data_IF_603422268695
#
_entry.id   IF_603422268695
#
_cell.length_a   1.000
_cell.length_b   1.000
_cell.length_c   1.000
_cell.angle_alpha   90.00
_cell.angle_beta   90.00
_cell.angle_gamma   90.00
#
_symmetry.space_group_name_H-M   'P 1'
#
loop_
_entity.id
_entity.type
_entity.pdbx_description
1 polymer ?
#
# COMPACT_ATOMS: atom_id res chain seq x y z
N UNK A 1 -0.89 -29.45 -8.04
CA UNK A 1 -0.71 -28.41 -6.35
C UNK A 1 -2.29 -27.90 -5.79
N UNK A 2 -2.62 -27.60 -4.81
CA UNK A 2 -3.86 -26.63 -4.39
C UNK A 2 -4.41 -25.88 -5.00
N UNK A 3 -5.47 -25.37 -5.52
CA UNK A 3 -5.33 -23.88 -5.88
C UNK A 3 -5.31 -22.59 -5.01
N UNK A 4 -4.37 -22.11 -5.07
CA UNK A 4 -4.10 -20.99 -4.57
C UNK A 4 -5.85 -20.14 -3.84
N UNK A 5 -5.72 -19.56 -2.77
CA UNK A 5 -6.89 -18.75 -2.58
C UNK A 5 -6.38 -17.16 -2.18
N UNK A 6 -7.77 -16.47 -3.15
CA UNK A 6 -7.66 -14.98 -2.88
C UNK A 6 -8.64 -14.48 -1.91
N UNK A 7 -8.25 -13.81 -0.55
CA UNK A 7 -9.41 -13.29 0.00
C UNK A 7 -8.96 -11.69 -0.38
N UNK A 8 -10.32 -11.35 -0.68
CA UNK A 8 -10.79 -10.35 -1.80
C UNK A 8 -12.52 -9.60 -0.84
N UNK A 9 -12.05 -8.40 -1.58
CA UNK A 9 -13.59 -7.81 -1.64
C UNK A 9 -13.73 -6.69 -2.51
N UNK A 10 -14.86 -6.89 -3.23
CA UNK A 10 -14.32 -5.92 -4.92
C UNK A 10 -14.62 -4.38 -4.55
N UNK A 11 -15.29 -4.12 -3.23
CA UNK A 11 -14.75 -2.57 -3.08
C UNK A 11 -13.88 -2.02 -2.86
N UNK A 12 -12.17 -3.21 -2.43
CA UNK A 12 -10.95 -3.01 -2.22
C UNK A 12 -9.94 -2.77 -3.77
N UNK A 13 -9.80 -1.19 -3.89
CA UNK A 13 -8.90 -1.50 -5.21
C UNK A 13 -7.51 -2.24 -5.30
N UNK A 14 -6.92 -1.95 -4.03
CA UNK A 14 -5.74 -3.36 -4.33
C UNK A 14 -6.17 -4.84 -4.28
N UNK A 15 -7.32 -5.38 -3.75
CA UNK A 15 -7.51 -6.61 -4.22
C UNK A 15 -8.04 -6.60 -5.45
N UNK A 16 -8.72 -5.68 -5.98
CA UNK A 16 -8.88 -5.56 -7.62
C UNK A 16 -7.41 -5.63 -8.30
N UNK A 17 -6.70 -4.98 -7.78
CA UNK A 17 -5.45 -5.25 -8.60
C UNK A 17 -4.93 -6.82 -8.82
N UNK A 18 -5.09 -7.53 -7.56
CA UNK A 18 -4.65 -8.74 -7.72
C UNK A 18 -5.90 -9.75 -8.13
N UNK A 19 -6.96 -9.56 -8.64
CA UNK A 19 -7.61 -10.20 -9.34
C UNK A 19 -7.81 -9.93 -10.65
N UNK A 20 -6.92 -8.21 -11.16
CA UNK A 20 -6.89 -7.92 -12.74
C UNK A 20 -5.66 -8.65 -13.10
N UNK A 21 -4.62 -8.99 -12.41
CA UNK A 21 -3.57 -9.46 -13.00
C UNK A 21 -3.83 -11.07 -12.84
N UNK A 22 -4.64 -11.83 -12.07
CA UNK A 22 -4.91 -13.37 -12.09
C UNK A 22 -5.59 -13.70 -13.29
N UNK A 23 -6.46 -12.83 -13.89
CA UNK A 23 -7.29 -12.90 -14.97
C UNK A 23 -6.36 -12.52 -16.37
N UNK A 24 -5.51 -11.77 -16.24
CA UNK A 24 -4.58 -11.49 -17.12
C UNK A 24 -3.38 -12.34 -17.38
N UNK A 25 -2.89 -13.17 -16.75
CA UNK A 25 -2.16 -14.88 -16.74
C UNK A 25 -2.68 -16.04 -16.58
N UNK A 26 -4.56 -15.87 -16.49
CA UNK A 26 -5.23 -16.16 -16.57
C UNK A 26 -4.86 -17.87 -15.69
N UNK A 27 -4.77 -17.75 -14.62
CA UNK A 27 -4.61 -18.40 -13.41
C UNK A 27 -5.75 -18.95 -12.85
N UNK A 28 -5.76 -19.95 -12.58
CA UNK A 28 -6.81 -20.31 -11.59
C UNK A 28 -6.91 -20.44 -9.96
N UNK A 29 -7.53 -19.59 -9.01
CA UNK A 29 -7.22 -18.85 -8.03
C UNK A 29 -9.03 -18.97 -7.51
N UNK A 30 -8.86 -19.49 -6.38
CA UNK A 30 -10.28 -19.41 -5.28
C UNK A 30 -10.26 -18.36 -5.17
N UNK A 31 -11.34 -17.36 -5.25
CA UNK A 31 -11.35 -16.19 -4.81
C UNK A 31 -12.53 -16.19 -3.50
N UNK A 32 -12.01 -15.75 -2.59
CA UNK A 32 -12.72 -15.58 -0.92
C UNK A 32 -13.14 -14.60 -0.95
N UNK A 33 -14.67 -13.98 -1.25
CA UNK A 33 -14.87 -12.87 -0.04
C UNK A 33 -14.65 -12.60 1.07
N UNK A 34 -14.39 -11.78 1.65
CA UNK A 34 -14.17 -11.10 3.42
C UNK A 34 -14.57 -10.01 3.08
N UNK A 35 -15.22 -9.64 3.51
CA UNK A 35 -15.64 -7.87 4.19
C UNK A 35 -15.49 -7.11 5.24
N UNK A 36 -14.44 -6.38 4.82
CA UNK A 36 -13.76 -5.68 6.07
C UNK A 36 -14.51 -4.52 6.94
N UNK A 37 -15.35 -4.15 6.02
CA UNK A 37 -16.82 -3.13 7.04
C UNK A 37 -17.74 -4.04 7.73
N UNK A 38 -17.96 -5.57 7.38
CA UNK A 38 -18.75 -6.17 8.47
C UNK A 38 -17.50 -6.83 9.79
N UNK A 39 -16.38 -6.25 9.25
CA UNK A 39 -14.98 -6.44 10.20
C UNK A 39 -14.54 -8.11 10.37
N UNK A 40 -15.17 -8.65 9.25
CA UNK A 40 -14.41 -10.02 8.56
C UNK A 40 -13.22 -10.23 9.01
N UNK A 41 -12.38 -9.30 8.80
CA UNK A 41 -10.61 -9.31 8.80
C UNK A 41 -10.50 -9.27 10.36
N UNK A 42 -11.06 -8.99 10.63
CA UNK A 42 -10.88 -8.84 12.60
C UNK A 42 -10.99 -10.37 13.58
N UNK A 43 -11.38 -10.76 12.78
CA UNK A 43 -11.71 -12.44 13.56
C UNK A 43 -10.65 -13.04 13.92
N UNK A 44 -10.53 -13.85 15.12
CA UNK A 44 -9.36 -14.91 14.99
C UNK A 44 -8.50 -15.67 13.68
N UNK A 45 -9.67 -16.24 13.29
CA UNK A 45 -9.31 -16.86 11.94
C UNK A 45 -8.80 -16.38 10.83
N UNK A 46 -9.17 -14.48 10.75
CA UNK A 46 -8.42 -14.22 9.97
C UNK A 46 -7.25 -13.60 10.73
N UNK A 47 -7.06 -13.42 11.45
CA UNK A 47 -5.73 -12.57 12.11
C UNK A 47 -4.64 -13.69 12.26
N UNK A 48 -5.11 -14.92 12.34
CA UNK A 48 -4.07 -15.93 11.80
C UNK A 48 -3.63 -16.36 10.74
N UNK A 49 -4.15 -15.90 9.44
CA UNK A 49 -3.66 -15.75 7.79
C UNK A 49 -2.72 -14.10 7.63
N UNK A 50 -3.44 -13.01 8.16
CA UNK A 50 -2.83 -12.27 8.10
C UNK A 50 -3.18 -11.22 9.57
N UNK A 51 -2.14 -11.45 10.29
CA UNK A 51 -2.01 -10.31 11.40
C UNK A 51 -2.55 -9.01 11.22
N UNK A 52 -2.18 -8.00 10.21
CA UNK A 52 -2.65 -6.93 9.85
C UNK A 52 -3.91 -6.50 9.39
N UNK A 53 -4.84 -7.64 9.59
CA UNK A 53 -6.24 -7.81 9.63
C UNK A 53 -6.86 -6.68 7.91
N UNK A 54 -5.44 -6.83 7.11
CA UNK A 54 -5.99 -6.42 5.56
C UNK A 54 -6.42 -7.34 4.38
N UNK A 55 -7.02 -7.09 3.59
CA UNK A 55 -7.13 -7.43 2.13
C UNK A 55 -6.50 -6.50 1.33
N UNK A 56 -5.82 -7.07 0.15
CA UNK A 56 -6.04 -8.65 0.12
C UNK A 56 -5.41 -8.98 0.52
N UNK A 57 -5.09 -10.63 0.65
CA UNK A 57 -4.42 -11.93 1.28
C UNK A 57 -4.39 -12.83 0.47
N UNK A 58 -3.27 -13.50 0.22
CA UNK A 58 -3.16 -14.69 -0.83
C UNK A 58 -2.56 -15.80 0.54
N UNK A 59 -3.10 -16.94 -0.06
CA UNK A 59 -3.36 -17.85 0.81
C UNK A 59 -2.61 -19.04 -0.44
N UNK A 60 -1.19 -19.43 -0.59
CA UNK A 60 -0.67 -20.01 -1.78
C UNK A 60 -0.31 -21.32 -0.56
N UNK A 61 -1.03 -22.22 -0.48
CA UNK A 61 -1.14 -23.75 -0.29
C UNK A 61 -0.11 -23.68 1.46
N UNK A 62 -0.65 -22.31 2.55
CA UNK A 62 -0.35 -22.19 3.65
C UNK A 62 1.27 -21.24 3.75
N UNK A 63 1.42 -21.01 2.60
CA UNK A 63 2.27 -19.30 2.39
C UNK A 63 1.16 -18.44 2.35
N UNK A 64 1.06 -17.41 3.69
CA UNK A 64 0.16 -16.39 3.52
C UNK A 64 1.30 -15.08 3.06
N UNK A 65 0.48 -13.98 1.96
CA UNK A 65 0.81 -12.99 2.30
C UNK A 65 -0.11 -12.12 2.25
N UNK A 66 0.36 -11.11 2.81
CA UNK A 66 -0.69 -9.84 2.61
C UNK A 66 0.07 -8.71 1.80
N UNK A 67 -0.23 -7.80 1.58
CA UNK A 67 0.31 -6.49 0.42
C UNK A 67 -0.02 -6.74 -0.82
N UNK A 68 -0.79 -6.38 -1.34
CA UNK A 68 -1.04 -6.16 -2.95
C UNK A 68 0.21 -5.92 -3.91
N UNK A 69 0.65 -5.39 -4.00
CA UNK A 69 2.10 -4.97 -4.72
C UNK A 69 3.00 -6.45 -3.93
N UNK A 70 3.16 -7.14 -3.10
CA UNK A 70 4.04 -7.91 -3.12
C UNK A 70 3.53 -9.26 -3.53
N UNK A 71 1.76 -9.62 -3.50
CA UNK A 71 1.03 -10.89 -3.61
C UNK A 71 1.18 -10.44 -5.10
N UNK A 72 1.10 -8.82 -5.82
CA UNK A 72 1.34 -9.07 -8.05
C UNK A 72 2.60 -9.12 -7.99
N UNK A 73 3.83 -8.88 -7.65
CA UNK A 73 5.06 -9.28 -8.18
C UNK A 73 5.41 -10.89 -8.08
N UNK A 74 4.71 -11.27 -6.58
CA UNK A 74 4.80 -12.84 -6.49
C UNK A 74 4.27 -13.84 -7.64
N UNK A 75 2.74 -13.29 -7.63
CA UNK A 75 2.14 -14.30 -8.31
C UNK A 75 2.58 -14.43 -10.15
N UNK A 76 3.50 -12.96 -10.45
CA UNK A 76 4.16 -13.30 -11.94
C UNK A 76 5.37 -14.39 -11.89
N UNK A 77 6.16 -13.84 -10.56
CA UNK A 77 7.35 -14.87 -10.15
C UNK A 77 7.37 -16.36 -9.95
N UNK A 78 6.09 -16.58 -9.28
CA UNK A 78 6.17 -18.09 -8.80
C UNK A 78 5.25 -18.98 -10.33
N UNK A 79 4.37 -18.30 -10.91
CA UNK A 79 3.48 -18.72 -11.83
C UNK A 79 3.37 -18.33 -13.20
N UNK A 80 4.31 -17.57 -13.61
CA UNK A 80 4.67 -16.91 -14.94
C UNK A 80 5.85 -16.07 -15.14
N UNK A 81 7.53 -16.78 -14.13
CA UNK A 81 8.57 -16.22 -14.44
C UNK A 81 9.20 -15.53 -15.51
N UNK A 82 9.14 -13.81 -15.68
CA UNK A 82 9.61 -13.36 -17.23
C UNK A 82 8.51 -13.16 -17.83
N UNK A 83 7.24 -13.24 -17.80
CA UNK A 83 5.98 -12.72 -18.05
C UNK A 83 6.25 -10.85 -18.61
N UNK A 84 5.97 -10.53 -19.66
CA UNK A 84 5.89 -9.06 -19.75
C UNK A 84 5.78 -8.17 -19.26
N UNK A 85 4.29 -8.70 -18.06
CA UNK A 85 4.09 -7.83 -16.89
C UNK A 85 5.02 -7.54 -15.96
N UNK A 86 6.12 -8.72 -15.33
CA UNK A 86 7.06 -8.30 -14.73
C UNK A 86 8.14 -8.69 -15.29
N UNK A 87 8.92 -8.33 -16.12
CA UNK A 87 10.26 -8.89 -16.92
C UNK A 87 11.55 -9.30 -16.26
N UNK A 88 11.83 -10.26 -16.32
CA UNK A 88 13.24 -10.66 -15.35
C UNK A 88 14.67 -9.60 -16.16
N UNK A 89 14.22 -8.24 -16.79
CA UNK A 89 15.10 -7.63 -17.33
C UNK A 89 15.46 -6.66 -16.40
N UNK A 90 16.44 -6.43 -15.05
CA UNK A 90 16.75 -5.25 -14.34
C UNK A 90 16.25 -3.83 -14.50
N UNK A 91 15.97 -3.22 -16.07
CA UNK A 91 15.84 -1.63 -16.00
C UNK A 91 14.56 -2.11 -15.95
N UNK A 92 14.05 -2.49 -16.45
CA UNK A 92 12.39 -2.54 -16.57
C UNK A 92 11.76 -3.38 -15.61
N UNK A 93 12.52 -4.17 -14.56
CA UNK A 93 12.14 -4.53 -13.35
C UNK A 93 11.89 -3.56 -12.43
N UNK A 94 12.98 -2.58 -12.01
CA UNK A 94 13.20 -1.10 -11.22
C UNK A 94 12.23 -0.29 -11.80
N UNK A 95 11.99 0.04 -13.48
CA UNK A 95 11.08 0.87 -13.30
C UNK A 95 9.40 0.58 -13.28
N UNK A 96 8.82 -0.85 -13.15
CA UNK A 96 7.63 -1.22 -12.65
C UNK A 96 7.62 -0.89 -11.10
N UNK A 97 8.84 -1.54 -10.25
CA UNK A 97 9.26 -1.39 -9.01
C UNK A 97 8.56 -0.09 -8.25
N UNK A 98 9.30 0.90 -9.04
CA UNK A 98 9.24 2.31 -8.67
C UNK A 98 8.03 2.74 -8.55
N UNK A 99 7.03 2.26 -9.64
CA UNK A 99 5.36 2.68 -9.89
C UNK A 99 4.97 2.14 -8.28
N UNK A 100 5.05 0.82 -8.08
CA UNK A 100 4.46 -0.12 -7.27
C UNK A 100 4.89 0.46 -5.84
N UNK A 101 5.85 1.08 -5.70
CA UNK A 101 6.42 1.70 -4.58
C UNK A 101 5.64 3.31 -4.51
N UNK A 102 5.65 4.06 -5.94
CA UNK A 102 5.23 4.82 -5.60
C UNK A 102 3.55 5.14 -5.20
N UNK A 103 3.02 3.96 -5.92
CA UNK A 103 1.75 3.62 -5.48
C UNK A 103 1.25 3.70 -4.50
N UNK A 104 1.98 2.52 -3.68
CA UNK A 104 1.86 2.46 -1.95
C UNK A 104 2.35 3.42 -1.33
N UNK A 105 3.41 4.14 -1.10
CA UNK A 105 3.87 5.15 0.14
C UNK A 105 3.29 6.83 -0.90
N UNK A 106 3.15 7.17 -1.65
CA UNK A 106 2.91 8.40 -1.89
C UNK A 106 1.23 8.65 -2.79
N UNK A 107 0.92 7.71 -4.05
CA UNK A 107 0.07 8.05 -4.76
C UNK A 107 -1.72 7.32 -4.08
N UNK A 108 -1.52 5.80 -3.42
CA UNK A 108 -2.86 5.65 -2.71
C UNK A 108 -2.84 6.25 -1.37
N UNK A 109 -1.83 6.41 -0.42
CA UNK A 109 -2.40 7.32 0.96
C UNK A 109 -2.81 9.00 0.54
N UNK A 110 -2.00 9.33 0.03
CA UNK A 110 -3.03 11.13 -0.52
C UNK A 110 -4.08 10.86 -1.04
N UNK A 111 -4.27 10.21 -2.60
CA UNK A 111 -5.56 10.16 -2.97
C UNK A 111 -6.28 9.39 -2.43
N UNK A 112 -6.35 8.68 -1.74
CA UNK A 112 -7.15 7.64 -0.81
C UNK A 112 -7.81 8.33 0.21
N UNK A 113 -6.86 9.15 1.01
CA UNK A 113 -6.73 9.79 2.04
C UNK A 113 -8.24 11.17 1.91
N UNK A 114 -7.79 11.52 0.61
CA UNK A 114 -8.88 12.48 -0.09
C UNK A 114 -10.17 12.46 -0.11
N UNK A 115 -10.36 11.31 -0.22
CA UNK A 115 -11.73 10.72 -0.09
C UNK A 115 -12.01 9.92 1.29
N UNK A 116 -11.21 10.24 2.20
CA UNK A 116 -11.48 8.86 3.44
C UNK A 116 -12.34 9.34 4.30
N UNK A 117 -12.71 11.02 4.41
CA UNK A 117 -14.31 11.40 5.04
C UNK A 117 -15.38 11.31 4.50
N UNK A 118 -15.15 10.32 3.11
CA UNK A 118 -16.29 10.24 2.74
C UNK A 118 -16.63 8.73 3.01
N UNK A 119 -15.48 8.17 2.71
CA UNK A 119 -15.94 6.43 3.50
C UNK A 119 -16.51 6.70 4.59
N UNK A 120 -15.46 7.29 5.74
CA UNK A 120 -15.88 7.22 7.30
C UNK A 120 -17.48 7.46 7.51
N UNK A 121 -17.89 8.66 6.80
CA UNK A 121 -19.31 9.41 6.91
C UNK A 121 -19.41 10.82 7.44
N UNK A 122 -17.47 10.69 7.45
CA UNK A 122 -17.90 12.57 8.49
C UNK A 122 -17.88 13.50 7.35
N UNK A 123 -17.90 13.19 6.42
CA UNK A 123 -17.90 14.38 5.24
C UNK A 123 -19.19 13.70 4.38
N UNK A 124 -19.87 14.67 4.23
CA UNK A 124 -20.65 14.32 2.54
C UNK A 124 -20.22 15.21 1.27
N UNK A 125 -19.19 15.86 1.55
CA UNK A 125 -18.45 16.29 0.58
C UNK A 125 -17.05 16.92 0.84
N UNK A 126 -15.99 16.40 -0.62
CA UNK A 126 -14.63 16.87 -0.47
C UNK A 126 -14.41 18.13 -0.02
N UNK A 127 -13.45 18.35 0.83
CA UNK A 127 -12.56 19.98 1.28
C UNK A 127 -11.69 20.19 0.13
N UNK A 128 -11.85 21.53 -0.05
CA UNK A 128 -11.11 22.11 -0.88
C UNK A 128 -9.53 21.74 -0.84
N UNK A 129 -9.12 21.78 0.37
CA UNK A 129 -7.70 20.86 0.28
C UNK A 129 -7.37 19.18 0.16
N UNK A 130 -8.22 18.75 0.25
CA UNK A 130 -8.66 17.31 -0.17
C UNK A 130 -8.25 16.83 -1.91
N UNK A 131 -9.42 18.31 -2.22
CA UNK A 131 -9.39 18.29 -3.59
C UNK A 131 -8.24 18.92 -4.49
N UNK A 132 -7.59 19.56 -3.56
CA UNK A 132 -5.97 20.65 -4.14
C UNK A 132 -5.48 18.96 -4.00
N UNK A 133 -5.10 18.29 -3.36
CA UNK A 133 -4.33 17.20 -2.95
C UNK A 133 -4.37 15.61 -3.98
N UNK A 134 -5.74 15.54 -4.13
CA UNK A 134 -6.15 14.73 -4.99
C UNK A 134 -5.77 15.15 -6.67
N UNK A 135 -6.03 16.35 -7.37
CA UNK A 135 -5.64 17.43 -8.02
C UNK A 135 -3.78 17.15 -8.46
N UNK A 136 -3.09 17.20 -7.21
CA UNK A 136 -1.85 17.48 -7.52
C UNK A 136 -1.45 15.84 -7.85
N UNK A 137 -1.90 14.79 -6.99
CA UNK A 137 -1.52 13.53 -7.42
C UNK A 137 -1.92 12.93 -8.68
N UNK A 138 -3.31 13.63 -9.12
CA UNK A 138 -3.45 13.17 -10.51
C UNK A 138 -2.35 14.03 -11.71
N UNK A 139 -1.92 14.97 -11.24
CA UNK A 139 -0.80 16.02 -12.24
C UNK A 139 0.39 15.25 -11.80
N UNK A 140 0.67 14.73 -11.23
CA UNK A 140 2.12 14.40 -10.68
C UNK A 140 2.10 12.60 -11.78
N UNK A 141 0.80 11.96 -11.72
CA UNK A 141 0.63 11.06 -12.65
C UNK A 141 0.28 11.49 -13.98
N UNK A 142 0.55 12.72 -14.61
CA UNK A 142 0.04 13.15 -15.85
C UNK A 142 1.03 13.28 -16.32
N UNK A 143 2.43 13.66 -15.33
CA UNK A 143 3.49 14.36 -16.06
C UNK A 143 4.47 12.71 -15.34
N UNK A 144 3.91 11.29 -15.32
CA UNK A 144 4.94 10.30 -15.71
C UNK A 144 4.12 9.91 -16.82
N UNK A 145 3.32 10.03 -17.37
CA UNK A 145 2.75 9.79 -18.91
C UNK A 145 3.51 10.46 -19.80
N UNK A 146 3.81 11.17 -19.85
CA UNK A 146 5.03 12.56 -20.48
C UNK A 146 5.75 11.56 -22.01
N UNK A 147 6.26 10.81 -21.28
CA UNK A 147 7.32 9.97 -22.37
C UNK A 147 6.46 8.09 -22.76
N UNK A 148 5.93 7.66 -22.53
CA UNK A 148 5.23 6.20 -22.29
C UNK A 148 3.64 6.85 -22.47
N UNK A 149 3.49 5.14 -23.10
CA UNK A 149 2.11 5.14 -23.18
C UNK A 149 1.61 4.46 -22.03
N UNK A 150 2.30 3.85 -21.00
CA UNK A 150 2.25 3.25 -19.47
C UNK A 150 3.36 3.65 -18.94
N UNK A 151 3.01 2.89 -17.50
CA UNK A 151 3.15 3.96 -16.33
C UNK A 151 4.76 3.40 -16.06
N UNK A 152 5.43 2.28 -16.65
CA UNK A 152 6.55 1.61 -17.18
C UNK A 152 7.14 1.53 -18.51
N UNK A 153 6.53 1.77 -19.33
CA UNK A 153 7.12 1.83 -21.14
C UNK A 153 5.65 1.61 -22.09
N UNK A 154 5.80 1.45 -23.01
CA UNK A 154 4.98 1.61 -23.80
C UNK A 154 3.72 0.44 -24.08
N UNK A 155 3.99 -0.85 -23.30
CA UNK A 155 2.97 -1.97 -22.85
C UNK A 155 2.96 -1.70 -21.78
N UNK A 156 1.22 -2.14 -20.82
CA UNK A 156 1.15 -2.51 -19.84
C UNK A 156 1.82 -3.50 -19.02
N UNK A 157 2.06 -3.08 -18.11
CA UNK A 157 2.54 -3.76 -16.56
C UNK A 157 1.96 -3.61 -15.51
N UNK A 158 2.69 -4.27 -14.34
CA UNK A 158 2.49 -4.20 -12.61
C UNK A 158 2.20 -3.33 -12.32
N UNK A 159 2.41 -2.09 -13.05
CA UNK A 159 2.69 -0.46 -12.40
C UNK A 159 1.20 0.12 -13.40
N UNK A 160 0.24 -0.15 -14.01
CA UNK A 160 -0.87 -0.10 -14.71
C UNK A 160 -1.76 -0.75 -13.87
N UNK A 161 -1.52 -2.18 -13.15
CA UNK A 161 -2.41 -3.16 -12.92
C UNK A 161 -2.86 -2.04 -11.49
N UNK A 162 -1.58 -2.00 -10.71
CA UNK A 162 -2.10 -1.26 -8.90
C UNK A 162 -2.55 0.18 -8.94
N UNK A 163 -2.41 1.22 -9.85
CA UNK A 163 -3.04 2.25 -10.16
C UNK A 163 -4.59 1.95 -10.89
N UNK A 164 -4.99 1.45 -11.70
CA UNK A 164 -6.06 1.75 -12.38
C UNK A 164 -7.45 1.09 -11.66
N UNK A 165 -7.24 0.47 -10.77
CA UNK A 165 -8.78 0.19 -9.49
C UNK A 165 -9.00 1.57 -8.77
N UNK A 166 -7.54 1.99 -8.74
CA UNK A 166 -7.97 3.29 -7.29
C UNK A 166 -8.70 4.35 -8.43
N UNK A 167 -7.89 4.86 -9.82
CA UNK A 167 -8.40 5.70 -10.35
C UNK A 167 -9.67 5.23 -11.21
N UNK A 168 -9.71 4.30 -11.53
CA UNK A 168 -11.05 3.74 -12.33
C UNK A 168 -12.74 3.93 -11.11
N UNK A 169 -12.39 3.72 -9.37
CA UNK A 169 -13.18 3.86 -8.50
C UNK A 169 -13.63 5.60 -8.41
N UNK A 170 -12.43 6.66 -8.96
CA UNK A 170 -12.60 7.76 -8.98
C UNK A 170 -13.31 8.28 -9.96
N UNK A 171 -12.90 7.85 -11.23
CA UNK A 171 -13.62 8.03 -12.56
C UNK A 171 -15.38 7.91 -11.82
N UNK A 172 -15.41 6.31 -11.66
CA UNK A 172 -17.02 6.24 -11.08
C UNK A 172 -17.74 6.83 -10.23
N UNK A 173 -16.62 7.51 -9.11
CA UNK A 173 -17.45 8.70 -8.36
C UNK A 173 -17.47 10.19 -8.51
N UNK A 174 -17.21 10.13 -10.33
CA UNK A 174 -17.13 11.67 -11.02
C UNK A 174 -15.84 11.99 -10.90
N UNK A 175 -14.92 11.92 -11.12
CA UNK A 175 -13.96 12.33 -11.35
C UNK A 175 -13.49 12.67 -12.62
N UNK A 176 -13.62 13.71 -13.72
CA UNK A 176 -13.20 14.00 -15.02
C UNK A 176 -11.65 13.94 -14.92
N UNK A 177 -11.37 12.89 -16.15
CA UNK A 177 -10.01 12.80 -16.30
C UNK A 177 -9.96 13.70 -17.61
N UNK A 178 -10.48 14.31 -18.52
CA UNK A 178 -10.31 14.83 -19.34
C UNK A 178 -9.44 16.05 -19.77
N UNK A 179 -8.91 16.85 -18.03
CA UNK A 179 -8.44 17.81 -17.62
C UNK A 179 -6.97 17.21 -17.66
N UNK A 180 -6.74 15.94 -18.00
CA UNK A 180 -5.41 15.04 -17.92
C UNK A 180 -5.54 14.58 -19.31
N UNK A 181 -4.86 15.15 -20.05
CA UNK A 181 -5.21 14.38 -22.01
C UNK A 181 -4.36 13.11 -21.43
N UNK A 182 -3.13 12.76 -20.87
CA UNK A 182 -2.25 11.31 -20.72
C UNK A 182 -2.49 10.42 -19.96
N UNK A 183 -3.16 11.00 -18.43
CA UNK A 183 -4.09 10.03 -17.99
C UNK A 183 -5.25 9.72 -18.23
N UNK A 184 -6.02 10.33 -18.80
CA UNK A 184 -7.23 9.97 -19.74
C UNK A 184 -6.66 8.95 -21.06
N UNK A 185 -5.61 8.85 -21.90
CA UNK A 185 -5.48 8.40 -22.78
C UNK A 185 -4.67 7.03 -22.14
N UNK A 186 -3.97 6.82 -21.40
CA UNK A 186 -3.68 5.81 -20.52
C UNK A 186 -5.21 4.74 -19.90
N UNK A 187 -5.84 5.47 -19.49
CA UNK A 187 -7.15 5.16 -18.55
C UNK A 187 -8.01 4.13 -19.97
N UNK A 188 -8.04 4.97 -20.99
CA UNK A 188 -9.01 4.60 -22.31
C UNK A 188 -7.99 3.25 -23.02
N UNK A 189 -7.03 3.33 -22.86
CA UNK A 189 -5.76 2.39 -23.04
C UNK A 189 -5.32 0.77 -22.59
N UNK A 190 -6.20 1.17 -21.10
CA UNK A 190 -6.31 0.15 -20.06
C UNK A 190 -6.76 -0.87 -20.48
N UNK A 191 -8.05 -0.42 -21.13
CA UNK A 191 -9.32 -1.39 -21.68
C UNK A 191 -9.23 -2.44 -22.73
N UNK A 192 -7.62 -2.14 -23.07
CA UNK A 192 -7.00 -3.62 -23.53
C UNK A 192 -7.23 -5.29 -22.40
N UNK A 193 -6.81 -4.64 -21.27
CA UNK A 193 -6.79 -5.76 -20.24
C UNK A 193 -7.62 -6.78 -20.63
N UNK A 194 -7.34 -7.95 -19.78
CA UNK A 194 -8.56 -9.32 -19.98
C UNK A 194 -9.55 -8.69 -19.18
N UNK A 195 -9.14 -8.37 -17.57
CA UNK A 195 -9.86 -7.94 -16.50
C UNK A 195 -10.72 -6.51 -16.20
N UNK A 196 -10.28 -5.76 -17.41
CA UNK A 196 -10.59 -4.43 -17.33
C UNK A 196 -11.91 -4.31 -16.87
N UNK A 197 -13.10 -5.01 -17.71
CA UNK A 197 -14.54 -5.11 -17.04
C UNK A 197 -15.07 -5.27 -15.69
N UNK A 198 -14.09 -6.47 -15.20
CA UNK A 198 -15.01 -6.87 -13.75
C UNK A 198 -14.06 -5.64 -12.96
N UNK A 199 -13.00 -5.28 -13.13
CA UNK A 199 -12.91 -3.83 -12.61
C UNK A 199 -13.81 -2.51 -12.95
N UNK A 200 -13.74 -2.56 -14.00
CA UNK A 200 -15.22 -1.47 -14.47
C UNK A 200 -16.45 -1.87 -13.33
N UNK A 201 -16.96 -2.89 -13.35
CA UNK A 201 -18.20 -3.43 -12.46
C UNK A 201 -17.96 -3.10 -11.03
N UNK A 202 -16.96 -3.47 -10.59
CA UNK A 202 -16.44 -3.24 -9.51
C UNK A 202 -16.48 -1.90 -8.80
N UNK A 203 -15.61 -1.13 -9.89
CA UNK A 203 -15.69 0.24 -9.58
C UNK A 203 -17.07 0.96 -9.59
N UNK A 204 -17.46 0.89 -10.53
CA UNK A 204 -18.94 1.60 -10.61
C UNK A 204 -20.04 1.13 -9.56
N UNK A 205 -20.03 -0.15 -8.86
CA UNK A 205 -20.58 -0.59 -7.64
C UNK A 205 -20.27 0.44 -6.20
N UNK A 206 -18.95 0.37 -6.09
CA UNK A 206 -17.90 1.55 -5.41
C UNK A 206 -18.65 2.90 -5.58
N UNK A 207 -18.43 3.11 -6.75
CA UNK A 207 -19.05 4.63 -6.80
C UNK A 207 -20.55 4.78 -6.73
N UNK A 208 -21.54 4.01 -6.89
CA UNK A 208 -22.41 4.41 -7.20
C UNK A 208 -23.12 3.93 -5.18
N UNK A 209 -22.29 3.34 -4.58
CA UNK A 209 -22.88 2.99 -3.15
C UNK A 209 -21.81 4.58 -2.46
N UNK A 210 -20.65 5.01 -2.69
CA UNK A 210 -20.49 6.01 -2.13
C UNK A 210 -21.25 7.53 -2.60
N UNK A 211 -22.13 7.31 -3.68
CA UNK A 211 -22.70 8.22 -4.17
C UNK A 211 -24.50 8.55 -3.40
N UNK A 212 -24.39 7.40 -3.28
CA UNK A 212 -26.17 7.15 -2.66
C UNK A 212 -25.86 7.14 -1.06
N UNK A 213 -24.66 7.44 -0.42
CA UNK A 213 -24.92 6.69 1.41
C UNK A 213 -24.36 8.17 1.95
N UNK A 214 -24.93 8.70 2.45
CA UNK A 214 -24.37 10.17 3.30
C UNK A 214 -23.90 9.26 4.84
N UNK A 215 -22.72 8.74 4.61
CA UNK A 215 -22.31 7.96 5.85
C UNK A 215 -22.00 9.38 6.70
N UNK A 216 -22.40 8.40 8.13
CA UNK A 216 -22.06 9.47 9.38
C UNK A 216 -20.80 9.07 10.24
N UNK A 217 -20.17 9.75 10.90
CA UNK A 217 -19.01 9.93 10.80
C UNK A 217 -17.59 9.48 11.94
N UNK A 218 -16.84 9.64 11.74
CA UNK A 218 -15.80 9.30 13.61
C UNK A 218 -14.16 9.89 12.74
N UNK A 219 -13.59 11.42 13.71
CA UNK A 219 -12.54 11.81 13.21
C UNK A 219 -12.45 13.39 12.33
N UNK A 220 -12.48 14.48 14.14
CA UNK A 220 -12.33 15.71 13.44
C UNK A 220 -10.78 16.16 13.79
N UNK A 221 -9.72 16.69 13.71
CA UNK A 221 -9.25 18.05 13.37
C UNK A 221 -7.80 18.11 13.08
N UNK A 222 -7.86 18.95 12.25
CA UNK A 222 -6.03 19.61 12.20
C UNK A 222 -5.68 19.95 13.39
N UNK A 223 -4.31 20.36 13.91
CA UNK A 223 -2.85 20.99 14.68
C UNK A 223 -2.29 19.97 14.87
N UNK A 224 -1.21 20.66 15.51
CA UNK A 224 0.39 20.45 15.45
C UNK A 224 0.81 19.64 16.62
N UNK A 225 0.39 18.86 17.79
CA UNK A 225 0.62 17.77 18.37
C UNK A 225 0.48 16.16 17.98
N UNK A 226 1.12 14.97 18.17
CA UNK A 226 0.58 13.53 17.87
C UNK A 226 -0.34 13.57 18.52
N UNK A 227 -1.51 13.64 17.88
CA UNK A 227 -2.86 13.31 18.39
C UNK A 227 -2.94 11.97 18.81
N UNK A 228 -3.52 11.55 19.82
CA UNK A 228 -3.96 9.70 20.54
C UNK A 228 -4.51 9.10 19.14
N UNK A 229 -4.92 9.13 18.22
CA UNK A 229 -5.32 8.98 16.90
C UNK A 229 -3.81 8.54 16.06
N UNK A 230 -2.94 9.26 16.12
CA UNK A 230 -1.24 9.13 15.43
C UNK A 230 -0.85 8.45 16.05
N UNK A 231 -0.99 8.16 17.53
CA UNK A 231 -0.11 7.15 18.80
C UNK A 231 -0.62 5.89 18.27
N UNK A 232 -1.91 6.09 18.46
CA UNK A 232 -2.71 4.43 18.06
C UNK A 232 -2.14 4.08 16.78
N UNK A 233 -2.09 4.82 15.71
CA UNK A 233 -1.60 4.18 14.63
C UNK A 233 -0.55 3.88 14.59
N UNK A 234 0.81 4.98 15.21
CA UNK A 234 2.28 4.34 14.96
C UNK A 234 2.36 3.14 16.09
N UNK A 235 1.62 3.02 16.88
CA UNK A 235 1.82 1.97 17.97
C UNK A 235 0.85 0.81 17.24
N UNK A 236 0.20 0.82 16.70
CA UNK A 236 -0.36 -0.36 15.87
C UNK A 236 0.84 -0.62 14.44
N UNK A 237 1.60 0.38 13.88
CA UNK A 237 2.45 -0.17 12.82
C UNK A 237 3.67 -0.86 13.50
N UNK A 238 3.97 -0.32 15.15
CA UNK A 238 4.91 -0.80 15.18
C UNK A 238 4.84 -2.73 16.48
N UNK A 239 3.22 -2.77 16.23
CA UNK A 239 2.72 -3.79 16.78
C UNK A 239 2.54 -4.77 15.62
N UNK A 240 3.15 -4.33 14.29
CA UNK A 240 2.81 -5.19 13.19
C UNK A 240 3.92 -5.77 12.58
N UNK A 241 5.20 -4.84 12.82
CA UNK A 241 6.44 -5.31 13.06
C UNK A 241 6.99 -5.94 13.59
N UNK A 242 6.83 -5.98 14.81
CA UNK A 242 6.69 -7.01 16.24
C UNK A 242 6.26 -8.27 15.76
N UNK A 243 4.88 -7.83 15.08
CA UNK A 243 4.72 -9.42 14.78
C UNK A 243 5.20 -10.25 13.71
N UNK A 244 5.58 -9.69 13.08
CA UNK A 244 6.57 -10.03 11.42
C UNK A 244 7.67 -10.84 11.86
N UNK A 245 8.70 -10.05 13.14
CA UNK A 245 9.27 -10.86 13.71
C UNK A 245 9.01 -12.01 14.46
N UNK A 246 7.94 -11.98 15.00
CA UNK A 246 7.96 -13.30 15.94
C UNK A 246 8.32 -14.74 15.43
N UNK A 247 8.30 -15.06 13.99
CA UNK A 247 8.72 -15.94 13.17
C UNK A 247 10.32 -16.09 12.87
N UNK A 248 10.97 -15.18 12.44
CA UNK A 248 11.98 -15.06 11.94
C UNK A 248 13.10 -13.70 12.56
N UNK A 249 14.71 -14.32 12.84
CA UNK A 249 15.50 -12.85 12.83
C UNK A 249 15.09 -11.44 11.97
N UNK A 250 14.44 -11.78 10.73
CA UNK A 250 14.92 -10.46 10.24
C UNK A 250 13.23 -10.44 8.97
N UNK A 251 12.83 -9.78 8.44
CA UNK A 251 11.82 -9.30 8.19
C UNK A 251 11.30 -10.00 6.93
N UNK A 252 12.55 -10.31 6.64
CA UNK A 252 12.14 -12.10 5.08
C UNK A 252 12.85 -12.96 5.29
N UNK A 253 13.02 -13.51 6.80
CA UNK A 253 13.70 -14.72 7.43
C UNK A 253 14.67 -14.85 7.90
N UNK A 254 15.62 -15.86 8.31
CA UNK A 254 16.97 -15.37 9.33
C UNK A 254 17.91 -14.86 8.97
N UNK A 255 17.88 -14.44 7.60
CA UNK A 255 19.26 -13.73 7.21
C UNK A 255 18.85 -12.51 6.66
N UNK A 256 19.40 -11.25 6.86
CA UNK A 256 19.23 -9.99 6.45
C UNK A 256 18.88 -9.92 4.67
N UNK A 257 17.69 -9.13 4.25
CA UNK A 257 17.52 -8.66 3.15
C UNK A 257 17.52 -7.47 2.81
N UNK A 258 17.23 -7.26 1.54
CA UNK A 258 16.56 -5.98 0.95
C UNK A 258 15.53 -4.91 1.88
N UNK A 259 14.54 -5.75 2.68
CA UNK A 259 13.65 -5.74 3.04
C UNK A 259 14.19 -5.25 4.74
N UNK A 260 15.04 -5.72 5.26
CA UNK A 260 15.33 -4.61 6.35
C UNK A 260 16.72 -3.01 6.52
N UNK A 261 17.03 -3.56 5.37
CA UNK A 261 18.08 -2.24 4.81
C UNK A 261 16.72 -1.10 4.26
N UNK A 262 15.56 -1.21 4.17
CA UNK A 262 14.44 -0.32 3.62
C UNK A 262 14.15 0.16 5.10
N UNK A 263 13.83 -0.58 6.29
CA UNK A 263 13.09 -0.34 7.61
C UNK A 263 14.23 0.38 8.45
N UNK A 264 15.22 -0.21 8.33
CA UNK A 264 16.33 -0.18 9.14
C UNK A 264 16.68 2.04 9.60
N UNK A 265 16.33 2.39 8.56
CA UNK A 265 16.57 3.82 8.58
C UNK A 265 15.36 4.80 8.92
N UNK A 266 14.00 4.38 9.23
CA UNK A 266 13.04 4.65 9.16
C UNK A 266 13.26 4.48 10.69
N UNK A 267 13.18 3.16 11.24
CA UNK A 267 13.54 2.88 12.93
C UNK A 267 14.81 3.46 13.32
N UNK A 268 16.03 3.30 12.55
CA UNK A 268 16.96 4.01 13.33
C UNK A 268 16.71 5.75 14.10
N UNK A 269 15.94 6.35 12.73
CA UNK A 269 15.40 7.86 13.02
C UNK A 269 14.57 7.57 14.26
N UNK A 270 13.41 7.06 14.05
CA UNK A 270 12.69 7.36 15.27
C UNK A 270 13.19 6.91 16.75
N UNK A 271 13.92 5.84 16.79
CA UNK A 271 14.74 5.37 17.63
C UNK A 271 15.53 6.75 18.44
N UNK A 272 16.30 7.66 17.34
CA UNK A 272 17.04 8.76 17.90
C UNK A 272 15.83 9.86 17.77
N UNK A 273 14.89 9.69 17.07
CA UNK A 273 13.55 10.58 17.62
C UNK A 273 12.83 10.26 19.27
N UNK A 274 13.51 9.69 20.37
CA UNK A 274 13.36 9.36 21.41
C UNK A 274 12.27 8.44 21.51
N UNK A 275 12.11 7.02 20.41
CA UNK A 275 10.97 6.16 20.53
C UNK A 275 11.40 5.07 21.36
N UNK A 276 11.13 4.87 22.37
CA UNK A 276 11.47 3.34 22.82
C UNK A 276 11.37 2.17 22.59
N UNK A 277 11.70 1.23 22.05
CA UNK A 277 12.06 -0.21 21.51
C UNK A 277 11.57 -1.23 22.69
N UNK A 278 11.92 -0.93 23.84
CA UNK A 278 11.78 -2.11 24.48
C UNK A 278 10.35 -2.10 25.12
N UNK A 279 8.97 -1.84 24.81
CA UNK A 279 7.92 -2.72 24.68
C UNK A 279 7.66 -3.28 23.45
N UNK A 280 8.60 -3.09 22.77
CA UNK A 280 8.40 -4.32 21.23
C UNK A 280 9.77 -5.45 21.32
N UNK A 281 9.43 -6.45 22.01
CA UNK A 281 10.48 -7.08 22.07
C UNK A 281 11.86 -7.32 20.82
N UNK A 282 10.84 -7.97 20.11
CA UNK A 282 11.06 -8.80 18.70
C UNK A 282 11.52 -7.69 17.81
N UNK A 283 11.10 -6.45 17.66
CA UNK A 283 11.56 -5.46 16.81
C UNK A 283 12.98 -5.11 17.46
N UNK A 284 13.05 -4.68 18.96
CA UNK A 284 14.20 -4.35 19.48
C UNK A 284 15.50 -5.58 19.17
N UNK A 285 14.95 -6.35 19.43
CA UNK A 285 16.02 -7.74 19.17
C UNK A 285 16.53 -7.55 17.15
N UNK A 286 15.57 -7.28 16.37
CA UNK A 286 15.86 -7.21 15.14
C UNK A 286 16.87 -5.88 15.11
N UNK A 287 16.26 -4.62 15.78
CA UNK A 287 17.00 -3.77 15.39
C UNK A 287 18.77 -3.60 15.86
N UNK A 288 19.15 -4.57 17.18
CA UNK A 288 20.50 -4.71 17.59
C UNK A 288 20.79 -6.08 16.11
N UNK A 289 20.37 -7.04 16.08
CA UNK A 289 20.52 -7.64 15.15
C UNK A 289 20.98 -6.90 13.31
N UNK A 290 20.49 -6.01 13.69
CA UNK A 290 21.38 -4.96 12.30
C UNK A 290 22.31 -4.58 11.78
N UNK A 291 22.93 -4.60 14.01
CA UNK A 291 24.59 -4.17 13.62
C UNK A 291 24.96 -4.62 13.05
N UNK A 292 24.74 -5.99 12.67
CA UNK A 292 25.84 -6.59 11.57
C UNK A 292 25.58 -6.07 9.84
N UNK A 293 24.99 -5.54 9.61
CA UNK A 293 24.76 -4.95 8.27
C UNK A 293 26.24 -4.45 7.70
N UNK A 294 26.78 -4.07 6.77
CA UNK A 294 27.67 -3.57 5.90
C UNK A 294 26.90 -1.72 5.63
N UNK A 295 27.81 -0.73 6.29
CA UNK A 295 27.00 0.42 5.89
C UNK A 295 25.88 0.45 7.27
N UNK A 296 26.05 0.20 7.93
CA UNK A 296 24.62 0.30 9.92
C UNK A 296 25.42 1.34 10.30
N UNK A 297 26.89 1.56 10.72
CA UNK A 297 27.09 2.81 11.16
C UNK A 297 27.09 4.34 10.35
N UNK A 298 27.11 3.90 9.15
CA UNK A 298 26.59 5.07 8.13
C UNK A 298 25.31 5.65 8.08
N UNK A 299 24.32 4.90 8.49
CA UNK A 299 23.23 4.57 8.49
C UNK A 299 22.94 5.19 9.87
N UNK A 300 23.39 4.80 11.18
CA UNK A 300 23.41 5.51 12.09
C UNK A 300 23.42 6.65 12.68
N UNK A 301 24.95 7.34 11.97
CA UNK A 301 25.36 8.56 11.50
C UNK A 301 23.95 9.71 11.03
N UNK A 302 23.77 9.08 9.87
CA UNK A 302 22.49 9.99 8.94
C UNK A 302 20.98 10.14 9.65
N UNK A 303 20.93 8.99 10.18
CA UNK A 303 19.87 9.01 11.36
C UNK A 303 19.70 9.41 12.43
N UNK A 304 21.04 9.68 13.31
CA UNK A 304 21.09 10.20 14.26
C UNK A 304 20.72 12.18 14.42
N UNK A 305 21.55 12.38 12.60
CA UNK A 305 21.46 13.87 12.56
C UNK A 305 19.72 14.37 12.12
N UNK A 306 18.94 13.16 11.53
CA UNK A 306 17.81 13.58 11.17
C UNK A 306 16.78 13.38 12.49
N UNK A 307 17.13 12.53 13.56
CA UNK A 307 16.33 12.28 14.84
C UNK A 307 16.92 13.92 15.68
N UNK A 308 17.84 14.07 16.04
CA UNK A 308 18.54 15.28 16.51
C UNK A 308 17.24 16.48 16.03
N UNK A 309 17.81 16.58 14.40
CA UNK A 309 16.70 17.83 13.46
C UNK A 309 15.05 18.15 14.35
N UNK A 310 14.60 16.35 14.04
CA UNK A 310 13.41 16.17 14.27
C UNK A 310 13.00 16.72 16.23
N UNK A 311 14.13 16.15 17.18
CA UNK A 311 13.76 16.40 17.85
C UNK A 311 13.69 18.09 18.20
N UNK A 312 14.81 18.94 17.56
CA UNK A 312 14.46 20.45 17.43
C UNK A 312 13.69 21.09 17.00
N UNK A 313 12.90 19.97 16.41
CA UNK A 313 11.44 20.56 15.86
C UNK A 313 9.71 20.86 16.70
N UNK A 314 10.50 19.42 17.21
CA UNK A 314 9.11 18.62 17.83
C UNK A 314 10.11 17.93 19.58
N UNK A 315 10.00 19.46 20.63
CA UNK A 315 10.88 18.60 21.78
C UNK A 315 10.70 17.42 22.33
N UNK A 316 9.08 17.28 22.38
CA UNK A 316 8.78 15.69 22.92
C UNK A 316 8.92 14.49 21.75
N UNK A 317 9.18 15.35 20.62
CA UNK A 317 9.61 14.03 19.91
C UNK A 317 8.77 12.95 19.63
N UNK A 318 9.10 11.46 19.60
CA UNK A 318 8.92 10.34 19.69
C UNK A 318 8.37 9.27 21.00
N UNK A 319 9.25 10.56 22.29
CA UNK A 319 8.95 10.01 23.68
C UNK A 319 7.38 9.83 23.79
N UNK A 320 6.43 10.73 23.02
CA UNK A 320 5.12 10.52 23.30
C UNK A 320 4.75 9.79 23.12
N UNK A 321 4.93 8.67 22.34
CA UNK A 321 4.93 6.97 22.61
C UNK A 321 5.40 5.77 23.23
N UNK A 322 6.29 6.79 24.35
CA UNK A 322 6.73 5.95 25.11
C UNK A 322 5.68 5.65 26.61
#
# INVERSE_FOLDING_TARGET
MPTPTLYYFPMSPPARAVLLLVKELGLTVNVKEVNPLAGETRTEEFMRINPEHTIPTLDDNGFYLGESRAILTYLVDAYRPGHSLYPNIPKEKALINRVLHYDLGSFYPKFGSSFGGLFSGEQTEITEENKATAHKALTDLENYLVRNDFFAGENPTLADLTLLPTIATAVHCGLDLTKYKRLNDWYENCRQLKGFEDDQEASRQMGEFLRSNSFGGLFSGEQTEITEENKATAHKALGDLENYLVRNDFFAGENPTVADLSLLPTIATAVHCGLDLTKYKRLNEWYENCRQLKGYEDDQEASRQMGEFLRSKFPEGLQALN
#
